data_IF_646350510356
#
_entry.id   IF_646350510356
#
_cell.length_a   1.000
_cell.length_b   1.000
_cell.length_c   1.000
_cell.angle_alpha   90.00
_cell.angle_beta   90.00
_cell.angle_gamma   90.00
#
_symmetry.space_group_name_H-M   'P 1'
#
loop_
_entity.id
_entity.type
_entity.pdbx_description
1 polymer ?
#
# COMPACT_ATOMS: atom_id res chain seq x y z
N UNK A 1 25.71 16.63 -14.79
CA UNK A 1 24.89 15.64 -13.77
C UNK A 1 25.37 14.60 -13.97
N UNK A 2 25.70 13.68 -13.46
CA UNK A 2 25.74 12.40 -13.55
C UNK A 2 24.49 12.43 -12.35
N UNK A 3 23.61 11.44 -13.01
CA UNK A 3 22.36 11.05 -12.76
C UNK A 3 22.34 9.75 -11.58
N UNK A 4 23.22 9.97 -11.31
CA UNK A 4 23.99 8.49 -10.19
C UNK A 4 22.99 7.01 -10.43
N UNK A 5 23.44 6.47 -12.16
CA UNK A 5 22.71 5.90 -12.44
C UNK A 5 21.21 4.90 -12.04
N UNK A 6 20.32 6.32 -11.96
CA UNK A 6 19.15 5.96 -11.70
C UNK A 6 18.37 6.10 -12.65
N UNK A 7 18.50 4.81 -13.74
CA UNK A 7 17.72 5.18 -15.23
C UNK A 7 17.99 3.69 -15.47
N UNK A 8 16.98 2.96 -16.43
CA UNK A 8 16.57 1.68 -16.09
C UNK A 8 16.30 1.85 -18.29
N UNK A 9 16.72 0.52 -18.89
CA UNK A 9 16.42 0.26 -20.08
C UNK A 9 15.53 -0.48 -19.90
N UNK A 10 14.58 -0.17 -20.66
CA UNK A 10 13.21 -1.32 -20.83
C UNK A 10 13.55 -2.39 -22.06
N UNK A 11 12.95 -3.40 -21.64
CA UNK A 11 13.18 -4.60 -23.23
C UNK A 11 13.06 -3.86 -24.58
N UNK A 12 12.25 -2.98 -24.88
CA UNK A 12 12.08 -2.33 -25.78
C UNK A 12 12.86 -1.01 -26.28
N UNK A 13 14.20 -1.08 -25.49
CA UNK A 13 15.04 -0.10 -25.82
C UNK A 13 15.02 1.44 -25.36
N UNK A 14 13.92 1.59 -24.65
CA UNK A 14 12.98 2.62 -24.07
C UNK A 14 13.64 2.70 -22.56
N UNK A 15 14.36 4.03 -22.61
CA UNK A 15 15.14 4.42 -21.32
C UNK A 15 13.80 5.15 -20.20
N UNK A 16 13.74 4.15 -19.02
CA UNK A 16 13.00 5.28 -17.89
C UNK A 16 14.05 6.34 -16.64
N UNK A 17 13.59 6.82 -16.32
CA UNK A 17 14.31 7.69 -15.29
C UNK A 17 13.62 7.17 -13.80
N UNK A 18 14.14 7.21 -13.12
CA UNK A 18 14.04 7.94 -11.18
C UNK A 18 12.57 8.68 -10.95
N UNK A 19 11.87 8.81 -10.01
CA UNK A 19 10.97 9.66 -9.74
C UNK A 19 11.18 10.44 -8.21
N UNK A 20 11.11 11.75 -8.19
CA UNK A 20 11.12 11.84 -6.83
C UNK A 20 10.18 11.22 -6.62
N UNK A 21 10.26 10.15 -5.25
CA UNK A 21 9.11 9.43 -4.70
C UNK A 21 8.93 9.56 -3.39
N UNK A 22 9.49 10.37 -3.04
CA UNK A 22 9.72 10.82 -1.33
C UNK A 22 8.71 11.85 -1.08
N UNK A 23 8.11 11.63 -0.10
CA UNK A 23 6.74 12.77 0.06
C UNK A 23 7.11 13.37 1.77
N UNK A 24 7.71 14.35 1.59
CA UNK A 24 8.14 15.34 2.45
C UNK A 24 7.74 16.39 2.67
N UNK A 25 7.76 17.26 3.59
CA UNK A 25 7.75 18.83 3.63
C UNK A 25 7.67 19.60 5.41
N UNK A 26 9.10 20.64 4.94
CA UNK A 26 9.87 21.01 6.10
C UNK A 26 8.91 22.49 6.04
N UNK A 27 8.82 23.28 7.70
CA UNK A 27 8.06 24.47 8.15
C UNK A 27 9.31 25.03 7.94
N UNK A 28 10.02 26.70 8.34
CA UNK A 28 10.27 27.57 8.83
C UNK A 28 9.65 28.27 9.62
N UNK A 29 9.92 29.11 10.49
CA UNK A 29 9.52 29.87 11.68
C UNK A 29 9.88 31.43 10.61
N UNK A 30 8.94 32.40 10.51
CA UNK A 30 9.34 33.72 9.81
C UNK A 30 11.02 34.41 10.26
N UNK A 31 12.12 34.56 9.73
CA UNK A 31 13.03 34.81 9.78
C UNK A 31 13.97 33.64 10.42
N UNK A 32 13.25 33.03 10.45
CA UNK A 32 14.25 31.38 11.23
C UNK A 32 15.22 30.59 10.23
N UNK A 33 16.34 30.78 10.28
CA UNK A 33 17.02 29.71 9.20
C UNK A 33 17.16 28.78 9.67
N UNK A 34 16.79 28.45 10.82
CA UNK A 34 16.18 26.77 11.05
C UNK A 34 15.03 26.42 10.55
N UNK A 35 14.54 25.19 10.44
CA UNK A 35 13.51 24.02 9.96
C UNK A 35 13.29 24.15 11.08
N UNK A 36 11.64 23.95 11.70
CA UNK A 36 11.30 24.23 13.00
C UNK A 36 10.38 22.96 12.97
N UNK A 37 9.39 22.88 11.98
CA UNK A 37 8.61 21.29 11.96
C UNK A 37 8.85 20.58 10.37
N UNK A 38 8.55 19.22 9.93
CA UNK A 38 8.54 18.94 9.32
C UNK A 38 6.97 17.65 9.27
N UNK A 39 7.08 16.76 7.66
CA UNK A 39 5.95 16.14 7.79
C UNK A 39 6.40 14.56 7.13
N UNK A 40 6.24 13.69 6.95
CA UNK A 40 6.50 12.46 6.20
C UNK A 40 5.95 11.41 5.98
N UNK A 41 5.37 10.60 4.97
CA UNK A 41 4.77 9.41 4.63
C UNK A 41 4.81 8.61 3.59
N UNK A 42 3.60 7.79 3.29
CA UNK A 42 3.53 7.21 2.05
C UNK A 42 2.74 8.16 0.87
N UNK A 43 2.07 9.14 1.60
CA UNK A 43 0.97 9.80 0.70
C UNK A 43 1.53 10.82 0.01
N UNK A 44 1.51 10.79 -1.43
CA UNK A 44 1.20 12.24 -2.05
C UNK A 44 0.78 13.46 -1.38
N UNK A 45 0.91 14.84 -2.23
CA UNK A 45 0.50 15.90 -2.09
C UNK A 45 -0.94 16.09 -3.27
N UNK A 46 -1.71 15.55 -3.04
CA UNK A 46 -2.41 15.77 -4.47
C UNK A 46 -4.23 15.24 -3.74
N UNK A 47 -4.91 15.39 -4.72
CA UNK A 47 -6.53 15.33 -4.39
C UNK A 47 -6.64 13.61 -4.23
N UNK A 48 -5.99 12.81 -5.53
CA UNK A 48 -6.12 11.94 -5.41
C UNK A 48 -5.73 10.51 -4.13
N UNK A 49 -4.35 11.34 -3.53
CA UNK A 49 -4.34 10.53 -2.47
C UNK A 49 -5.26 10.29 -1.11
N UNK A 50 -6.61 11.07 -1.51
CA UNK A 50 -7.81 11.36 -0.22
C UNK A 50 -8.58 10.75 -0.69
N UNK A 51 -8.79 10.31 -2.07
CA UNK A 51 -9.59 9.37 -3.17
C UNK A 51 -9.44 7.94 -3.52
N UNK A 52 -8.46 7.88 -3.73
CA UNK A 52 -8.06 6.38 -4.44
C UNK A 52 -7.07 5.70 -3.85
N UNK A 53 -6.42 6.60 -2.18
CA UNK A 53 -5.51 5.35 -1.49
C UNK A 53 -5.87 5.49 -0.21
N UNK A 54 -5.49 4.45 0.47
CA UNK A 54 -5.32 4.51 2.18
C UNK A 54 -3.91 4.51 2.44
N UNK A 55 -3.09 5.90 2.92
CA UNK A 55 -1.87 6.17 2.88
C UNK A 55 -1.76 7.02 4.57
N UNK A 56 -0.57 7.04 4.93
CA UNK A 56 -0.21 7.64 6.19
C UNK A 56 0.16 9.10 5.90
N UNK A 57 0.62 9.85 7.14
CA UNK A 57 1.64 10.97 6.94
C UNK A 57 1.64 10.99 8.66
N UNK A 58 2.96 11.39 8.76
CA UNK A 58 3.46 11.79 10.62
C UNK A 58 3.92 13.57 10.30
N UNK A 59 3.86 13.73 11.41
CA UNK A 59 3.77 15.13 11.70
C UNK A 59 4.71 14.92 12.82
N UNK A 60 5.70 16.06 12.26
CA UNK A 60 6.66 16.35 13.45
C UNK A 60 6.77 17.56 13.81
N UNK A 61 5.74 17.85 14.93
CA UNK A 61 5.60 19.31 15.14
C UNK A 61 6.92 19.79 16.33
N UNK A 62 7.68 20.97 16.12
CA UNK A 62 8.96 21.91 17.24
C UNK A 62 9.73 20.50 17.26
N UNK A 63 10.03 19.56 15.88
CA UNK A 63 10.97 18.63 15.80
C UNK A 63 12.30 18.95 15.31
N UNK A 64 12.30 20.22 15.28
CA UNK A 64 14.25 20.87 14.26
C UNK A 64 15.52 20.08 13.71
N UNK A 65 15.47 19.06 14.86
CA UNK A 65 16.36 17.64 15.01
C UNK A 65 15.66 16.64 13.59
N UNK A 66 14.77 16.78 13.35
CA UNK A 66 14.12 15.70 12.34
C UNK A 66 13.76 16.68 11.28
N UNK A 67 13.36 17.77 11.14
CA UNK A 67 13.49 18.84 10.40
C UNK A 67 14.07 19.04 9.10
N UNK A 68 15.80 18.74 9.95
CA UNK A 68 17.07 19.50 9.69
C UNK A 68 17.37 18.31 8.47
N UNK A 69 17.06 16.83 8.55
CA UNK A 69 16.95 15.85 8.01
C UNK A 69 16.89 15.96 6.66
N UNK A 70 15.46 15.64 6.63
CA UNK A 70 14.65 16.59 5.45
C UNK A 70 15.26 17.49 4.73
N UNK A 71 15.62 18.35 5.47
CA UNK A 71 16.53 19.91 4.55
C UNK A 71 17.48 19.55 4.01
N UNK A 72 18.10 18.61 4.43
CA UNK A 72 19.72 18.15 3.68
C UNK A 72 19.43 17.25 2.56
N UNK A 73 18.35 16.50 2.66
CA UNK A 73 17.61 16.14 1.43
C UNK A 73 17.34 16.81 0.29
N UNK A 74 15.78 17.55 1.28
CA UNK A 74 15.80 18.53 0.06
C UNK A 74 17.07 19.17 -0.60
N UNK A 75 18.01 20.05 0.35
CA UNK A 75 19.45 20.35 -0.31
C UNK A 75 19.96 19.34 -1.46
N UNK A 76 20.18 18.56 -1.30
CA UNK A 76 20.72 17.02 -1.95
C UNK A 76 19.96 17.47 -3.64
N UNK A 77 18.67 17.16 -3.34
CA UNK A 77 17.63 16.86 -4.24
C UNK A 77 17.86 17.97 -5.43
N UNK A 78 17.43 19.52 -4.37
CA UNK A 78 17.33 20.69 -5.44
C UNK A 78 19.38 20.76 -5.84
N UNK A 79 20.16 20.53 -5.08
CA UNK A 79 21.42 21.25 -5.96
C UNK A 79 21.59 19.62 -7.16
N UNK A 80 21.45 18.68 -6.75
CA UNK A 80 21.93 17.32 -7.84
C UNK A 80 21.03 17.31 -9.29
N UNK A 81 19.77 17.40 -8.97
CA UNK A 81 18.63 17.46 -9.58
C UNK A 81 17.91 18.35 -10.43
N UNK A 82 18.47 19.97 -10.10
CA UNK A 82 18.02 21.12 -10.71
C UNK A 82 18.20 21.11 -12.02
N UNK A 83 17.74 21.56 -12.98
CA UNK A 83 17.57 21.90 -14.41
C UNK A 83 17.39 23.42 -14.88
N UNK A 84 18.64 23.98 -15.38
CA UNK A 84 18.40 25.58 -15.85
C UNK A 84 17.61 25.58 -16.65
N UNK A 85 16.22 25.07 -16.83
CA UNK A 85 14.94 25.28 -17.75
C UNK A 85 14.72 26.58 -18.07
N UNK A 86 14.74 27.45 -16.62
CA UNK A 86 14.15 28.85 -16.64
C UNK A 86 15.02 30.39 -16.62
N UNK A 87 15.95 30.22 -16.22
CA UNK A 87 17.11 30.59 -15.88
C UNK A 87 17.91 30.47 -14.56
N UNK A 88 18.50 31.92 -14.26
CA UNK A 88 19.66 31.67 -13.04
C UNK A 88 18.83 30.99 -11.93
N UNK A 89 19.63 29.49 -11.95
CA UNK A 89 19.09 28.54 -10.78
C UNK A 89 20.12 29.37 -9.61
N UNK A 90 19.51 29.15 -8.51
CA UNK A 90 19.98 29.52 -6.80
C UNK A 90 19.78 28.16 -6.10
N UNK A 91 21.19 27.63 -5.47
CA UNK A 91 21.65 26.52 -5.16
C UNK A 91 20.86 26.46 -3.62
N UNK A 92 20.21 25.63 -2.88
CA UNK A 92 19.81 25.79 -1.91
C UNK A 92 21.00 25.03 -0.55
N UNK A 93 21.49 25.87 0.89
CA UNK A 93 22.09 25.40 1.66
C UNK A 93 22.48 24.17 2.26
N UNK A 94 23.27 23.45 1.42
CA UNK A 94 23.29 21.93 2.03
C UNK A 94 24.40 21.94 3.35
N UNK A 95 23.84 21.73 4.44
CA UNK A 95 24.31 21.43 5.62
C UNK A 95 24.13 19.99 6.02
N UNK A 96 24.78 19.14 6.00
CA UNK A 96 25.07 17.90 6.51
C UNK A 96 24.69 17.90 8.01
N UNK A 97 23.43 16.46 7.82
CA UNK A 97 23.29 16.59 9.10
C UNK A 97 23.15 14.93 9.61
N UNK A 98 24.21 15.54 10.86
CA UNK A 98 23.81 13.60 11.96
C UNK A 98 22.57 13.34 12.12
N UNK A 99 21.99 12.20 12.28
CA UNK A 99 20.84 11.59 12.91
C UNK A 99 21.54 11.71 14.73
N UNK A 100 20.71 12.67 15.34
CA UNK A 100 20.32 12.85 16.97
C UNK A 100 19.85 11.64 17.75
N UNK A 101 20.97 10.75 17.82
CA UNK A 101 19.70 10.00 19.17
C UNK A 101 18.99 10.51 20.13
N UNK A 102 17.86 9.77 20.44
CA UNK A 102 16.41 9.79 20.78
C UNK A 102 14.81 10.26 19.67
N UNK A 103 15.43 10.94 18.46
CA UNK A 103 15.12 11.04 17.39
C UNK A 103 14.74 9.98 16.55
N UNK A 104 13.45 10.29 15.89
CA UNK A 104 13.28 9.41 14.43
C UNK A 104 14.61 9.52 13.46
N UNK A 105 15.19 8.69 13.02
CA UNK A 105 16.25 8.61 11.90
C UNK A 105 15.52 8.31 10.71
N UNK A 106 15.82 8.69 9.39
CA UNK A 106 15.44 9.06 8.25
C UNK A 106 16.72 8.62 7.41
N UNK A 107 16.46 7.64 6.66
CA UNK A 107 16.99 6.93 5.67
C UNK A 107 16.57 7.47 4.38
N UNK A 108 17.88 7.37 3.41
CA UNK A 108 17.22 8.01 2.31
C UNK A 108 18.30 7.27 1.13
N UNK A 109 17.27 6.61 -0.03
CA UNK A 109 18.14 5.30 -0.87
C UNK A 109 18.88 6.92 -1.71
N UNK A 110 19.50 8.22 -1.78
CA UNK A 110 19.83 9.08 -2.36
C UNK A 110 21.19 9.57 -1.88
N UNK A 111 21.49 8.73 -0.29
CA UNK A 111 22.21 9.48 0.00
C UNK A 111 23.81 8.85 0.10
N UNK A 112 24.74 9.61 0.24
CA UNK A 112 25.73 8.69 -0.56
C UNK A 112 26.68 8.14 0.57
N UNK A 113 26.84 6.83 0.70
CA UNK A 113 27.86 5.86 1.43
C UNK A 113 29.00 6.42 1.17
N UNK A 114 29.40 6.32 -0.12
CA UNK A 114 31.30 6.88 -0.56
C UNK A 114 30.89 7.26 -2.28
N UNK A 115 32.03 7.84 -2.85
CA UNK A 115 31.91 8.34 -4.24
C UNK A 115 31.17 7.60 -5.03
N UNK A 116 30.87 5.69 -4.84
CA UNK A 116 30.31 4.77 -5.90
C UNK A 116 29.40 4.45 -5.13
N UNK A 117 28.97 4.40 -4.15
CA UNK A 117 27.90 3.57 -3.53
C UNK A 117 27.10 4.57 -2.60
N UNK A 118 25.50 4.40 -2.71
CA UNK A 118 24.58 4.87 -2.26
C UNK A 118 24.29 4.50 -1.42
N UNK A 119 23.38 4.63 0.10
CA UNK A 119 22.70 4.10 1.16
C UNK A 119 21.75 3.04 0.48
N UNK A 120 21.55 1.74 1.00
CA UNK A 120 20.92 0.84 0.89
C UNK A 120 19.77 0.85 1.76
N UNK A 121 18.56 0.77 1.84
CA UNK A 121 17.06 1.07 2.37
C UNK A 121 17.05 -0.35 2.77
N UNK A 122 17.35 -1.36 1.57
CA UNK A 122 17.07 -2.60 2.00
C UNK A 122 17.88 -3.27 3.15
N UNK A 123 19.05 -2.67 3.30
CA UNK A 123 19.99 -3.24 4.47
C UNK A 123 19.39 -3.35 5.77
N UNK A 124 18.85 -1.57 5.85
CA UNK A 124 18.22 -1.35 6.98
C UNK A 124 17.16 -1.93 7.18
N UNK A 125 16.48 -2.27 6.50
CA UNK A 125 14.62 -3.13 6.95
C UNK A 125 14.96 -4.48 6.90
N UNK A 126 16.07 -5.51 6.03
CA UNK A 126 16.96 -6.71 6.49
C UNK A 126 16.99 -6.78 7.61
N UNK A 127 17.98 -5.39 8.42
CA UNK A 127 18.18 -5.43 10.04
C UNK A 127 17.69 -5.48 10.80
N UNK A 128 16.55 -4.96 10.77
CA UNK A 128 15.05 -4.68 11.15
C UNK A 128 14.64 -6.13 11.40
N UNK A 129 13.99 -6.56 10.39
CA UNK A 129 13.56 -7.97 10.19
C UNK A 129 14.04 -8.89 10.96
N UNK A 130 15.64 -9.13 11.05
CA UNK A 130 16.61 -9.73 11.88
C UNK A 130 16.24 -9.63 13.10
N UNK A 131 15.80 -8.40 13.35
CA UNK A 131 15.53 -8.11 15.19
C UNK A 131 14.24 -8.88 15.95
N UNK A 132 13.81 -9.63 15.20
CA UNK A 132 12.46 -10.58 15.29
C UNK A 132 12.68 -11.61 16.20
N UNK A 133 12.36 -11.35 17.77
CA UNK A 133 12.52 -12.28 18.97
C UNK A 133 12.30 -13.15 19.01
N UNK A 134 12.32 -14.67 19.81
CA UNK A 134 12.11 -15.69 19.58
C UNK A 134 10.43 -16.10 19.69
N UNK A 135 10.12 -15.13 20.73
CA UNK A 135 8.54 -15.03 20.50
C UNK A 135 7.70 -13.75 20.22
N UNK A 136 8.67 -12.82 19.21
CA UNK A 136 7.86 -11.66 19.18
C UNK A 136 7.26 -11.48 17.94
N UNK A 137 7.59 -10.86 17.20
CA UNK A 137 6.88 -10.46 15.96
C UNK A 137 7.31 -9.55 15.11
N UNK A 138 6.37 -9.75 13.39
CA UNK A 138 6.82 -9.05 12.23
C UNK A 138 5.59 -8.67 12.07
N UNK A 139 4.74 -7.61 11.91
CA UNK A 139 3.43 -6.99 10.98
C UNK A 139 3.86 -6.34 10.43
N UNK A 140 3.68 -6.57 8.70
CA UNK A 140 3.96 -5.88 7.27
C UNK A 140 2.53 -5.42 6.83
N UNK A 141 2.87 -4.13 6.58
CA UNK A 141 1.80 -3.75 5.83
C UNK A 141 2.02 -2.86 4.78
N UNK A 142 1.88 -3.53 3.70
CA UNK A 142 2.49 -2.91 2.46
C UNK A 142 1.60 -3.22 1.15
N UNK A 143 2.16 -2.09 -0.18
CA UNK A 143 1.46 -2.09 -1.13
C UNK A 143 1.88 -3.17 -2.15
N UNK A 144 3.00 -3.38 -2.40
CA UNK A 144 3.70 -3.65 -2.68
C UNK A 144 5.24 -4.65 -2.56
N UNK A 145 4.96 -5.78 -2.77
CA UNK A 145 5.89 -6.55 -2.18
C UNK A 145 6.66 -7.59 -3.37
N UNK A 146 7.29 -7.07 -4.12
CA UNK A 146 8.35 -7.79 -5.06
C UNK A 146 9.86 -7.92 -5.16
N UNK A 147 10.33 -7.17 -4.21
CA UNK A 147 11.30 -7.51 -4.03
C UNK A 147 11.99 -8.61 -2.87
N UNK A 148 12.86 -10.23 -3.63
CA UNK A 148 13.02 -11.22 -3.02
C UNK A 148 13.36 -11.02 -1.81
N UNK A 149 15.09 -10.57 -1.90
CA UNK A 149 15.57 -10.26 -0.56
C UNK A 149 15.17 -10.02 0.49
N UNK A 150 14.15 -9.25 0.86
CA UNK A 150 13.28 -8.37 2.29
C UNK A 150 12.32 -10.08 1.91
N UNK A 151 12.00 -10.80 1.30
CA UNK A 151 10.96 -12.07 1.23
C UNK A 151 11.71 -13.03 2.22
N UNK A 152 12.92 -13.34 1.25
CA UNK A 152 13.75 -14.14 1.86
C UNK A 152 14.40 -13.68 3.58
N UNK A 153 14.46 -12.67 3.05
CA UNK A 153 14.95 -12.00 5.13
C UNK A 153 13.45 -12.50 6.07
N UNK A 154 12.27 -12.10 5.82
CA UNK A 154 11.04 -12.90 6.58
C UNK A 154 11.36 -14.27 6.45
N UNK A 155 11.24 -14.90 5.61
CA UNK A 155 11.51 -16.87 6.08
C UNK A 155 12.51 -17.39 6.47
N UNK A 156 13.92 -16.40 6.22
CA UNK A 156 14.59 -17.19 6.96
C UNK A 156 14.84 -16.76 8.88
N UNK A 157 13.97 -15.08 9.06
CA UNK A 157 14.14 -15.01 10.28
C UNK A 157 12.88 -15.70 11.13
N UNK A 158 11.62 -16.18 10.41
CA UNK A 158 10.34 -17.00 10.43
C UNK A 158 11.03 -18.36 11.13
N UNK A 159 12.26 -18.87 10.11
CA UNK A 159 12.44 -19.89 10.64
C UNK A 159 13.28 -20.19 11.82
N UNK A 160 14.08 -19.31 11.99
CA UNK A 160 15.19 -19.15 12.99
C UNK A 160 14.10 -19.03 14.46
N UNK A 161 12.58 -18.36 14.20
CA UNK A 161 12.06 -17.80 15.08
C UNK A 161 10.55 -18.73 15.16
N UNK A 162 10.74 -19.89 15.54
CA UNK A 162 9.39 -20.46 14.97
C UNK A 162 8.34 -20.27 16.47
N UNK A 163 8.87 -19.96 17.44
CA UNK A 163 7.53 -19.41 18.56
C UNK A 163 7.32 -17.31 18.33
N UNK A 164 7.75 -16.96 16.75
CA UNK A 164 7.58 -15.91 16.39
C UNK A 164 6.66 -15.38 15.63
N UNK A 165 5.23 -14.40 15.97
CA UNK A 165 4.43 -14.56 14.50
C UNK A 165 4.82 -13.52 13.73
N UNK A 166 4.54 -14.29 12.05
CA UNK A 166 4.85 -12.90 10.93
C UNK A 166 3.41 -13.00 10.27
N UNK A 167 3.10 -11.59 9.99
CA UNK A 167 1.23 -10.85 9.87
C UNK A 167 1.79 -10.17 8.88
N UNK A 168 1.61 -10.61 7.51
CA UNK A 168 1.60 -10.09 6.35
C UNK A 168 0.28 -9.38 5.60
N UNK A 169 0.14 -7.77 5.55
CA UNK A 169 -1.32 -7.70 5.26
C UNK A 169 -0.68 -6.66 3.91
N UNK A 170 -1.40 -6.94 2.53
CA UNK A 170 -1.26 -6.57 1.46
C UNK A 170 -2.57 -6.08 0.78
N UNK A 171 -2.51 -5.25 0.04
CA UNK A 171 -3.29 -4.71 -1.32
C UNK A 171 -3.64 -6.05 -2.15
N UNK A 172 -5.26 -6.04 -2.33
CA UNK A 172 -5.47 -7.16 -3.29
C UNK A 172 -4.77 -7.17 -4.52
N UNK A 173 -4.35 -6.03 -4.87
CA UNK A 173 -3.30 -6.15 -6.22
C UNK A 173 -1.89 -7.01 -5.99
N UNK A 174 -1.61 -7.92 -4.96
CA UNK A 174 -0.58 -8.44 -4.41
C UNK A 174 -1.12 -10.20 -4.83
N UNK A 175 -2.33 -10.35 -4.97
CA UNK A 175 -3.13 -11.28 -4.64
C UNK A 175 -2.29 -12.48 -6.10
N UNK A 176 -2.87 -11.91 -7.73
CA UNK A 176 -2.99 -12.18 -8.52
C UNK A 176 -1.04 -12.34 -9.59
N UNK A 177 -0.74 -13.08 -9.11
CA UNK A 177 0.85 -13.65 -9.75
C UNK A 177 0.44 -14.40 -11.14
N UNK A 178 -0.23 -14.54 -12.00
CA UNK A 178 -0.44 -15.57 -13.20
C UNK A 178 0.74 -14.91 -13.84
N UNK A 179 0.65 -14.04 -13.96
CA UNK A 179 2.07 -13.16 -15.11
C UNK A 179 3.35 -13.15 -13.67
N UNK A 180 4.27 -13.71 -14.38
CA UNK A 180 5.83 -14.16 -13.48
C UNK A 180 6.28 -12.93 -13.75
N UNK A 181 6.21 -11.69 -14.61
CA UNK A 181 6.90 -10.53 -14.57
C UNK A 181 7.00 -9.66 -13.42
N UNK A 182 5.64 -9.57 -12.66
CA UNK A 182 5.35 -8.80 -11.81
C UNK A 182 5.88 -9.41 -10.48
N UNK A 183 6.48 -10.67 -10.34
CA UNK A 183 7.74 -11.03 -9.72
C UNK A 183 6.65 -10.95 -8.11
N UNK A 184 5.64 -10.98 -7.67
CA UNK A 184 4.63 -11.03 -6.77
C UNK A 184 5.17 -11.62 -5.62
N UNK A 185 5.66 -11.45 -4.75
CA UNK A 185 6.71 -12.04 -3.81
C UNK A 185 5.92 -12.83 -2.54
N UNK A 186 4.81 -12.64 -2.33
CA UNK A 186 3.69 -13.04 -1.26
C UNK A 186 2.94 -14.37 -1.49
N UNK A 187 2.49 -14.63 -2.95
CA UNK A 187 2.41 -16.42 -2.99
C UNK A 187 3.54 -17.04 -2.96
N UNK A 188 4.77 -16.44 -3.44
CA UNK A 188 5.78 -17.01 -3.78
C UNK A 188 6.34 -17.56 -2.03
N UNK A 189 6.49 -16.57 -1.08
CA UNK A 189 6.36 -16.91 0.38
C UNK A 189 6.02 -17.72 1.75
N UNK A 190 4.30 -17.64 1.20
CA UNK A 190 3.33 -19.13 1.24
C UNK A 190 3.77 -20.35 0.73
N UNK A 191 4.14 -20.30 -0.34
CA UNK A 191 4.59 -21.70 -0.94
C UNK A 191 5.91 -22.29 -0.28
N UNK A 192 6.62 -20.87 -0.40
CA UNK A 192 7.89 -21.55 0.56
C UNK A 192 8.19 -22.01 2.01
N UNK A 193 7.35 -20.90 2.65
CA UNK A 193 6.99 -21.57 3.63
C UNK A 193 6.57 -23.05 3.96
N UNK A 194 5.38 -23.36 3.25
CA UNK A 194 4.62 -24.81 3.09
C UNK A 194 5.47 -26.12 2.67
N UNK A 195 6.47 -25.31 1.81
CA UNK A 195 7.61 -26.50 1.49
C UNK A 195 8.56 -26.74 2.39
N UNK A 196 8.92 -25.66 3.02
CA UNK A 196 10.17 -25.75 4.18
C UNK A 196 9.43 -25.87 5.57
N UNK A 197 7.92 -26.22 5.66
CA UNK A 197 7.32 -26.07 6.99
C UNK A 197 7.26 -25.38 8.28
N UNK A 198 7.79 -24.34 7.72
CA UNK A 198 7.50 -23.10 8.17
C UNK A 198 5.74 -22.45 8.70
N UNK A 199 5.24 -22.78 9.73
CA UNK A 199 3.70 -21.97 10.05
C UNK A 199 3.64 -21.38 11.11
N UNK A 200 4.87 -20.34 11.15
CA UNK A 200 4.36 -19.04 11.67
C UNK A 200 4.70 -17.52 10.93
N UNK A 201 3.80 -17.89 9.48
CA UNK A 201 3.95 -16.81 8.50
C UNK A 201 2.38 -16.93 8.29
N UNK A 202 1.60 -15.68 8.05
CA UNK A 202 0.04 -15.61 7.76
C UNK A 202 0.33 -14.39 6.86
N UNK A 203 -0.58 -14.87 5.48
CA UNK A 203 -0.12 -13.55 4.63
C UNK A 203 -1.64 -13.02 4.58
N UNK A 204 -2.69 -12.15 4.17
CA UNK A 204 -3.86 -11.55 4.33
C UNK A 204 -3.56 -10.47 3.10
N UNK A 205 -4.39 -10.36 2.47
CA UNK A 205 -5.20 -9.36 1.72
C UNK A 205 -6.25 -8.70 1.38
N UNK A 206 -6.15 -7.36 1.53
CA UNK A 206 -7.06 -6.35 1.47
C UNK A 206 -7.88 -6.92 0.50
N UNK A 207 -9.63 -6.95 0.66
CA UNK A 207 -10.05 -7.42 -0.51
C UNK A 207 -11.41 -6.52 -0.69
N UNK A 208 -12.10 -6.01 -1.96
CA UNK A 208 -13.60 -5.77 -1.94
C UNK A 208 -14.31 -6.17 -3.36
N UNK A 209 -15.36 -6.78 -3.01
CA UNK A 209 -16.07 -7.32 -4.63
C UNK A 209 -16.30 -6.21 -5.77
N UNK A 210 -16.92 -5.09 -4.95
CA UNK A 210 -17.06 -3.99 -5.58
C UNK A 210 -16.31 -3.15 -6.17
N UNK A 211 -15.13 -3.47 -5.69
CA UNK A 211 -14.44 -2.64 -5.77
C UNK A 211 -14.02 -3.41 -7.90
N UNK A 212 -14.11 -4.08 -8.40
CA UNK A 212 -14.35 -3.87 -9.50
C UNK A 212 -15.64 -3.92 -10.26
N UNK A 213 -15.29 -3.95 -11.62
CA UNK A 213 -16.29 -3.06 -12.67
C UNK A 213 -15.82 -3.84 -14.39
N UNK A 214 -16.59 -3.76 -15.18
CA UNK A 214 -16.32 -4.05 -16.27
C UNK A 214 -15.66 -2.37 -17.27
N UNK A 215 -14.64 -2.59 -17.64
CA UNK A 215 -13.85 -1.68 -18.60
C UNK A 215 -14.27 -1.57 -20.31
N UNK A 216 -14.88 -0.78 -20.52
CA UNK A 216 -15.10 -0.51 -21.92
C UNK A 216 -14.13 -0.17 -22.46
N UNK A 217 -13.06 0.21 -22.31
CA UNK A 217 -11.75 0.12 -22.92
C UNK A 217 -10.91 -0.61 -23.15
N UNK A 218 -11.02 -1.58 -22.12
CA UNK A 218 -10.03 -3.25 -22.14
C UNK A 218 -10.68 -4.40 -22.46
N UNK A 219 -12.32 -4.04 -22.30
CA UNK A 219 -13.36 -5.02 -23.02
C UNK A 219 -13.20 -6.11 -21.70
N UNK A 220 -12.99 -5.99 -20.74
CA UNK A 220 -12.92 -6.92 -19.31
C UNK A 220 -13.35 -6.57 -18.67
N UNK A 221 -13.16 -7.35 -17.22
CA UNK A 221 -13.37 -6.66 -16.00
C UNK A 221 -12.56 -6.28 -15.51
N UNK A 222 -12.16 -5.02 -14.73
CA UNK A 222 -10.77 -4.71 -14.06
C UNK A 222 -11.28 -4.05 -12.20
N UNK A 223 -9.98 -3.75 -11.89
CA UNK A 223 -10.34 -3.36 -10.64
C UNK A 223 -10.08 -1.86 -11.09
N UNK A 224 -11.40 -0.93 -10.22
CA UNK A 224 -11.73 0.51 -10.28
C UNK A 224 -11.59 1.29 -9.12
N UNK A 225 -10.27 1.80 -9.44
CA UNK A 225 -9.28 2.16 -7.92
C UNK A 225 -10.43 2.88 -7.55
N UNK A 226 -10.98 4.03 -7.95
CA UNK A 226 -12.28 4.87 -7.17
C UNK A 226 -13.77 4.37 -6.21
N UNK A 227 -13.61 2.85 -6.45
CA UNK A 227 -14.69 2.25 -5.52
C UNK A 227 -13.98 1.62 -4.31
N UNK A 228 -12.57 1.72 -4.28
CA UNK A 228 -12.01 0.80 -3.51
C UNK A 228 -10.61 1.57 -3.48
N UNK A 229 -10.43 2.09 -2.27
CA UNK A 229 -8.97 2.94 -2.12
C UNK A 229 -8.12 1.39 -2.07
N UNK A 230 -6.83 2.24 -3.00
CA UNK A 230 -5.81 1.26 -2.83
C UNK A 230 -5.11 1.27 -1.52
N UNK A 231 -4.72 0.02 -0.56
CA UNK A 231 -4.71 -0.40 0.33
C UNK A 231 -2.60 0.01 0.44
N UNK A 232 -2.45 1.39 0.60
CA UNK A 232 -1.36 1.58 -0.03
C UNK A 232 -0.10 2.30 1.35
N UNK A 233 -0.54 1.64 2.06
CA UNK A 233 0.83 1.59 3.32
C UNK A 233 1.93 0.65 2.70
N UNK A 234 3.05 1.40 3.81
CA UNK A 234 4.27 0.77 3.34
C UNK A 234 5.16 0.92 5.02
N UNK A 235 4.56 0.09 5.52
CA UNK A 235 5.42 -0.14 7.00
C UNK A 235 5.47 -0.98 7.47
N UNK A 236 6.63 -1.51 8.54
CA UNK A 236 6.67 -2.88 8.90
C UNK A 236 7.42 -2.40 10.32
N UNK A 237 6.63 -3.49 11.41
CA UNK A 237 6.63 -3.25 12.94
C UNK A 237 7.23 -4.89 13.48
N UNK A 238 8.34 -4.72 14.23
CA UNK A 238 8.58 -5.75 14.95
C UNK A 238 8.63 -5.62 16.29
N UNK A 239 8.62 -7.15 16.97
CA UNK A 239 8.20 -7.08 18.24
C UNK A 239 7.30 -6.04 18.98
N UNK A 240 6.21 -4.93 17.94
CA UNK A 240 5.60 -3.90 18.79
C UNK A 240 6.94 -2.90 19.20
N UNK A 241 7.76 -3.00 18.73
CA UNK A 241 9.27 -2.22 19.41
C UNK A 241 9.27 -1.20 18.72
N UNK A 242 9.99 -1.86 17.33
CA UNK A 242 10.57 -0.89 16.35
C UNK A 242 9.53 -0.88 15.19
N UNK A 243 9.73 0.27 14.41
CA UNK A 243 8.99 0.17 12.84
C UNK A 243 9.64 1.08 12.38
N UNK A 244 9.32 0.58 10.99
CA UNK A 244 9.93 1.47 9.62
C UNK A 244 9.03 1.84 8.60
N UNK A 245 8.47 2.87 8.56
CA UNK A 245 7.54 3.10 7.75
C UNK A 245 8.19 4.58 6.81
N UNK A 246 7.55 4.76 5.30
CA UNK A 246 7.58 5.97 4.24
C UNK A 246 7.14 5.80 2.87
N UNK A 247 8.10 6.12 2.36
CA UNK A 247 7.73 6.27 0.91
C UNK A 247 8.14 5.06 -0.11
N UNK A 248 8.71 4.00 0.40
CA UNK A 248 9.76 2.46 -0.06
C UNK A 248 8.64 1.70 -0.36
N UNK A 249 8.18 1.12 -1.27
CA UNK A 249 7.20 -0.13 -1.66
C UNK A 249 8.99 -0.94 -1.61
N UNK A 250 8.25 -2.40 -1.19
CA UNK A 250 9.59 -3.43 -1.58
C UNK A 250 9.33 -3.89 -2.78
N UNK A 251 10.58 -3.18 -3.67
CA UNK A 251 10.22 -3.42 -4.90
C UNK A 251 11.53 -3.22 -5.55
N UNK A 252 12.30 -3.78 -6.62
CA UNK A 252 13.72 -3.27 -7.33
C UNK A 252 13.32 -1.57 -7.73
N UNK A 253 12.10 -1.16 -8.32
CA UNK A 253 12.50 0.41 -8.74
C UNK A 253 12.29 1.32 -7.55
N UNK A 254 11.94 0.85 -6.10
CA UNK A 254 12.23 1.66 -5.26
C UNK A 254 13.49 1.63 -4.49
N UNK A 255 14.23 0.97 -5.02
CA UNK A 255 15.55 0.54 -4.45
C UNK A 255 16.47 1.45 -5.45
N UNK A 256 16.45 1.01 -6.60
CA UNK A 256 17.30 1.47 -7.71
C UNK A 256 17.12 2.61 -8.95
N UNK A 257 15.80 2.68 -8.84
CA UNK A 257 15.17 3.60 -9.67
C UNK A 257 14.68 5.39 -9.04
N UNK A 258 13.84 4.77 -8.05
CA UNK A 258 12.98 5.84 -7.32
C UNK A 258 14.00 6.30 -6.15
N UNK A 259 13.87 8.02 -6.18
CA UNK A 259 14.33 8.62 -4.86
C UNK A 259 12.84 8.54 -3.63
N UNK A 260 13.83 7.52 -2.73
CA UNK A 260 12.71 6.89 -1.49
C UNK A 260 13.35 7.12 0.39
N UNK A 261 12.52 6.75 0.79
CA UNK A 261 12.93 7.49 2.23
C UNK A 261 12.02 5.99 3.62
N UNK A 262 12.28 6.44 4.27
CA UNK A 262 12.04 5.47 5.43
C UNK A 262 12.69 5.95 6.79
N UNK A 263 11.48 6.12 7.72
CA UNK A 263 11.61 6.37 9.10
C UNK A 263 12.14 5.37 10.30
N UNK A 264 12.28 5.56 10.86
CA UNK A 264 12.65 4.32 11.96
C UNK A 264 12.20 4.40 13.44
N UNK A 265 11.32 4.30 13.96
CA UNK A 265 10.81 4.20 15.19
C UNK A 265 11.46 3.33 16.46
N UNK A 266 11.37 3.88 17.50
CA UNK A 266 11.80 2.74 18.28
C UNK A 266 11.34 2.87 19.48
N UNK A 267 10.80 1.85 20.66
CA UNK A 267 9.94 2.31 21.70
C UNK A 267 10.84 3.31 23.16
N UNK A 268 12.60 3.06 22.86
CA UNK A 268 12.71 3.25 23.53
C UNK A 268 13.18 5.40 23.63
N UNK A 269 12.80 5.89 22.48
CA UNK A 269 12.63 7.32 22.42
C UNK A 269 11.38 8.06 22.21
N UNK A 270 11.31 8.84 23.04
CA UNK A 270 10.05 9.70 23.67
C UNK A 270 9.23 10.21 21.89
N UNK A 271 7.82 9.91 22.23
CA UNK A 271 6.65 9.79 21.50
C UNK A 271 6.53 9.24 20.34
N UNK A 272 7.90 8.21 20.17
CA UNK A 272 8.00 6.91 19.39
C UNK A 272 6.42 5.83 19.04
N UNK A 273 6.61 5.59 20.82
CA UNK A 273 5.87 4.37 21.01
C UNK A 273 4.62 4.68 20.36
N UNK A 274 4.19 6.09 20.63
CA UNK A 274 3.04 6.67 19.86
C UNK A 274 2.07 6.32 18.62
N UNK A 275 3.21 6.59 17.63
CA UNK A 275 3.44 6.20 16.30
C UNK A 275 2.77 4.96 16.14
N UNK A 276 4.34 4.20 16.93
CA UNK A 276 4.21 2.71 16.45
C UNK A 276 2.83 2.66 17.12
N UNK A 277 2.03 2.51 18.01
CA UNK A 277 0.53 2.17 18.33
C UNK A 277 -0.09 2.56 17.91
N UNK A 278 -0.34 3.90 17.00
CA UNK A 278 -1.20 4.47 16.02
C UNK A 278 -1.60 2.90 14.62
N UNK A 279 -0.31 2.99 14.52
CA UNK A 279 -0.04 2.10 13.18
C UNK A 279 -0.31 0.44 13.37
N UNK A 280 -0.10 0.05 14.65
CA UNK A 280 -0.78 -1.41 15.56
C UNK A 280 -2.02 -1.35 15.54
N UNK A 281 -2.75 -0.55 15.87
CA UNK A 281 -4.58 -0.39 15.55
C UNK A 281 -4.90 -0.33 15.06
N UNK A 282 -4.45 0.60 13.42
CA UNK A 282 -5.02 -0.11 12.04
C UNK A 282 -4.64 -1.08 11.22
N UNK A 283 -3.67 -1.52 11.96
CA UNK A 283 -2.98 -2.78 11.54
C UNK A 283 -3.92 -3.66 12.05
N UNK A 284 -3.99 -4.26 13.28
CA UNK A 284 -5.10 -4.92 13.73
C UNK A 284 -6.55 -4.69 13.71
N UNK A 285 -7.26 -3.76 12.99
CA UNK A 285 -8.54 -3.42 12.82
C UNK A 285 -8.47 -4.29 11.64
N UNK A 286 -7.62 -3.69 10.84
CA UNK A 286 -7.18 -4.21 9.30
C UNK A 286 -7.36 -5.75 9.14
N UNK A 287 -6.49 -6.77 10.32
CA UNK A 287 -6.43 -7.75 10.03
C UNK A 287 -7.19 -8.20 10.67
N UNK A 288 -7.66 -8.37 11.42
CA UNK A 288 -8.86 -8.73 12.43
C UNK A 288 -10.31 -8.90 11.22
N UNK A 289 -10.43 -7.53 10.40
CA UNK A 289 -11.30 -7.80 9.34
C UNK A 289 -11.72 -8.80 8.83
N UNK A 290 -11.87 -9.69 8.94
CA UNK A 290 -12.14 -11.01 7.87
C UNK A 290 -13.53 -10.71 7.18
N UNK A 291 -13.14 -10.70 5.89
CA UNK A 291 -14.63 -11.14 5.00
C UNK A 291 -15.41 -12.09 5.31
N UNK A 292 -16.77 -12.19 5.84
CA UNK A 292 -17.71 -12.83 6.28
C UNK A 292 -18.10 -13.85 5.06
N UNK A 293 -18.73 -15.08 5.87
CA UNK A 293 -19.01 -15.91 4.51
C UNK A 293 -20.47 -15.74 4.27
N UNK A 294 -21.16 -15.04 5.25
CA UNK A 294 -22.25 -14.15 4.89
C UNK A 294 -22.75 -12.81 4.51
N UNK A 295 -23.73 -12.35 3.67
CA UNK A 295 -23.83 -10.68 3.96
C UNK A 295 -25.19 -10.79 3.55
N UNK A 296 -25.80 -10.15 4.59
CA UNK A 296 -27.31 -10.19 5.22
C UNK A 296 -27.29 -8.44 4.65
N UNK A 297 -27.16 -7.57 5.01
CA UNK A 297 -27.15 -6.07 4.57
C UNK A 297 -25.79 -5.51 4.24
N UNK A 298 -26.09 -4.60 3.58
CA UNK A 298 -24.20 -3.43 2.92
C UNK A 298 -23.27 -3.51 4.17
N UNK A 299 -22.50 -3.75 3.68
CA UNK A 299 -20.99 -3.87 4.87
C UNK A 299 -19.79 -2.30 4.41
N UNK A 300 -20.74 -0.80 4.47
CA UNK A 300 -20.38 0.13 3.82
C UNK A 300 -18.71 0.50 4.65
N UNK A 301 -17.95 0.90 4.15
CA UNK A 301 -16.57 1.27 4.86
C UNK A 301 -15.99 0.31 5.74
N UNK A 302 -16.22 -1.09 5.48
CA UNK A 302 -15.35 -1.78 6.64
C UNK A 302 -14.67 -2.52 5.41
N UNK A 303 -13.07 -2.46 6.13
CA UNK A 303 -12.25 -3.46 5.31
C UNK A 303 -12.36 -4.92 5.42
N UNK A 304 -11.87 -5.34 4.63
CA UNK A 304 -12.42 -7.13 4.02
C UNK A 304 -11.26 -7.64 4.13
N UNK A 305 -10.32 -8.74 4.94
CA UNK A 305 -9.11 -9.26 4.68
C UNK A 305 -9.65 -11.21 4.23
N UNK A 306 -8.36 -11.52 2.88
CA UNK A 306 -8.73 -13.06 2.89
C UNK A 306 -7.53 -13.47 2.47
N UNK A 307 -7.62 -14.71 2.69
CA UNK A 307 -6.26 -15.59 2.56
C UNK A 307 -5.71 -15.58 1.37
N UNK A 308 -4.88 -15.87 0.40
CA UNK A 308 -4.71 -16.01 -0.83
C UNK A 308 -5.07 -17.44 -1.47
N UNK A 309 -5.89 -18.38 -1.16
CA UNK A 309 -6.85 -19.31 -1.79
C UNK A 309 -7.95 -19.03 -1.94
N UNK A 310 -8.77 -18.22 -0.73
CA UNK A 310 -10.16 -17.58 -0.92
C UNK A 310 -9.87 -15.70 -1.98
N UNK A 311 -9.20 -15.30 -1.59
CA UNK A 311 -9.16 -14.66 -2.58
C UNK A 311 -9.11 -14.54 -4.29
N UNK A 312 -8.00 -15.64 -4.49
CA UNK A 312 -8.23 -16.61 -5.58
C UNK A 312 -8.91 -16.97 -6.36
N UNK A 313 -10.00 -17.41 -5.47
CA UNK A 313 -11.40 -18.39 -5.83
C UNK A 313 -12.39 -17.00 -6.32
N UNK A 314 -12.17 -16.16 -5.24
CA UNK A 314 -12.81 -14.70 -5.02
C UNK A 314 -12.77 -14.02 -6.75
N UNK A 315 -11.70 -14.00 -7.18
CA UNK A 315 -11.24 -13.15 -8.06
C UNK A 315 -11.53 -13.69 -9.10
N UNK A 316 -11.52 -15.18 -9.44
CA UNK A 316 -11.83 -16.03 -10.42
C UNK A 316 -13.47 -16.26 -10.82
N UNK A 317 -14.11 -15.97 -9.75
CA UNK A 317 -15.66 -15.90 -9.43
C UNK A 317 -16.17 -14.57 -10.09
N UNK A 318 -15.00 -13.83 -9.58
CA UNK A 318 -15.46 -12.42 -10.05
C UNK A 318 -15.43 -12.01 -11.86
N UNK A 319 -14.30 -12.21 -11.86
CA UNK A 319 -14.08 -12.03 -13.14
C UNK A 319 -14.76 -12.46 -14.39
N UNK A 320 -15.39 -14.03 -14.22
CA UNK A 320 -16.48 -14.71 -14.98
C UNK A 320 -17.70 -14.51 -14.43
N UNK A 321 -18.51 -13.61 -13.04
CA UNK A 321 -19.51 -13.38 -13.65
C UNK A 321 -19.66 -11.82 -13.95
N UNK A 322 -18.68 -10.80 -14.06
CA UNK A 322 -18.51 -9.62 -14.10
C UNK A 322 -18.50 -9.41 -16.08
N UNK A 323 -17.92 -10.55 -16.64
CA UNK A 323 -18.12 -10.88 -18.39
C UNK A 323 -18.81 -10.80 -18.91
N UNK A 324 -19.72 -10.83 -18.26
CA UNK A 324 -21.41 -10.71 -18.66
C UNK A 324 -21.75 -9.59 -18.97
N UNK A 325 -22.49 -8.66 -20.20
CA UNK A 325 -23.13 -7.13 -20.45
C UNK A 325 -24.11 -7.47 -19.33
N UNK A 326 -24.88 -8.10 -19.00
CA UNK A 326 -26.13 -7.93 -18.27
C UNK A 326 -26.16 -7.81 -16.94
N UNK A 327 -24.85 -8.02 -16.56
CA UNK A 327 -23.98 -8.48 -14.62
C UNK A 327 -23.57 -7.25 -14.71
N UNK A 328 -22.90 -6.38 -15.44
CA UNK A 328 -22.16 -5.39 -15.47
C UNK A 328 -23.19 -4.41 -15.12
N UNK A 329 -24.17 -4.32 -16.34
CA UNK A 329 -25.52 -3.18 -16.64
C UNK A 329 -25.83 -3.19 -14.96
N UNK A 330 -26.40 -4.30 -14.53
CA UNK A 330 -27.12 -4.05 -13.51
C UNK A 330 -26.19 -3.71 -12.53
N UNK A 331 -25.14 -4.34 -11.79
CA UNK A 331 -24.02 -3.65 -11.03
C UNK A 331 -23.89 -2.16 -11.05
N UNK A 332 -23.92 -1.57 -12.32
CA UNK A 332 -23.36 -0.12 -12.69
C UNK A 332 -24.86 0.65 -12.04
N UNK A 333 -25.97 0.33 -12.18
CA UNK A 333 -27.35 0.69 -11.13
C UNK A 333 -26.73 1.15 -10.08
N UNK A 334 -26.01 -0.09 -9.49
CA UNK A 334 -26.04 0.25 -7.99
C UNK A 334 -25.28 0.86 -7.69
N UNK A 335 -24.34 1.50 -8.15
CA UNK A 335 -22.90 2.37 -7.67
C UNK A 335 -23.65 3.33 -6.49
N UNK A 336 -22.06 3.92 -6.10
CA UNK A 336 -22.82 5.14 -5.15
C UNK A 336 -23.71 4.71 -3.85
N UNK A 337 -23.70 3.74 -3.42
CA UNK A 337 -24.39 3.67 -2.10
C UNK A 337 -26.08 3.16 -2.23
N UNK A 338 -26.23 3.06 -3.91
CA UNK A 338 -27.84 3.52 -4.17
C UNK A 338 -28.47 1.71 -3.46
N UNK A 339 -29.82 2.29 -3.53
CA UNK A 339 -30.57 1.12 -3.27
C UNK A 339 -31.31 1.42 -3.79
N UNK A 340 -32.28 -0.29 -4.85
CA UNK A 340 -32.73 -0.02 -5.76
C UNK A 340 -33.70 -1.17 -5.73
N UNK A 341 -35.47 -0.81 -6.14
CA UNK A 341 -36.32 -2.03 -6.33
C UNK A 341 -35.99 -2.89 -7.56
N UNK A 342 -36.20 -4.19 -7.65
CA UNK A 342 -36.04 -4.52 -9.13
C UNK A 342 -37.13 -3.65 -10.13
N UNK A 343 -37.91 -3.69 -10.09
CA UNK A 343 -38.52 -2.73 -11.13
C UNK A 343 -37.65 -1.59 -11.50
N UNK A 344 -36.67 -0.96 -10.94
CA UNK A 344 -36.22 0.39 -10.66
C UNK A 344 -35.48 0.03 -12.00
N UNK A 345 -34.14 -1.57 -11.52
CA UNK A 345 -33.16 -1.86 -11.85
C UNK A 345 -33.86 -2.26 -13.75
N UNK A 346 -34.96 -2.91 -13.80
CA UNK A 346 -35.07 -2.85 -14.72
C UNK A 346 -35.60 -1.75 -15.91
N UNK A 347 -36.02 -0.87 -14.66
CA UNK A 347 -36.29 0.47 -16.08
C UNK A 347 -34.91 1.07 -16.20
N UNK A 348 -34.16 1.57 -15.65
CA UNK A 348 -32.22 1.80 -15.81
C UNK A 348 -31.55 0.68 -16.52
N UNK A 349 -31.85 0.07 -16.69
CA UNK A 349 -30.98 -1.17 -17.36
C UNK A 349 -31.65 -1.69 -18.67
N UNK A 350 -32.59 -1.24 -18.85
CA UNK A 350 -33.36 -1.56 -20.38
C UNK A 350 -33.28 -2.74 -20.62
N UNK A 351 -32.96 -3.71 -19.41
CA UNK A 351 -33.03 -5.15 -19.67
C UNK A 351 -34.92 -5.98 -19.54
N UNK A 352 -34.73 -6.82 -20.17
CA UNK A 352 -36.21 -7.49 -20.24
C UNK A 352 -36.05 -8.40 -18.77
N UNK A 353 -37.30 -8.27 -17.88
CA UNK A 353 -37.33 -8.67 -16.54
C UNK A 353 -37.06 -9.83 -16.11
N UNK A 354 -36.60 -11.03 -17.30
CA UNK A 354 -36.10 -12.56 -17.13
C UNK A 354 -34.86 -11.80 -16.77
N UNK A 355 -34.01 -11.34 -18.08
CA UNK A 355 -32.46 -11.34 -18.04
C UNK A 355 -31.93 -10.35 -16.76
N UNK A 356 -32.76 -9.36 -16.43
CA UNK A 356 -32.52 -8.90 -14.93
C UNK A 356 -32.50 -10.23 -13.92
N UNK A 357 -33.33 -10.41 -13.99
CA UNK A 357 -33.55 -11.35 -12.17
C UNK A 357 -32.89 -12.53 -12.76
N UNK A 358 -32.02 -13.29 -14.37
CA UNK A 358 -31.05 -13.94 -13.95
C UNK A 358 -29.59 -13.30 -13.63
N UNK A 359 -29.22 -11.98 -13.77
CA UNK A 359 -28.39 -11.32 -13.87
C UNK A 359 -28.34 -10.82 -12.19
N UNK A 360 -29.52 -10.21 -11.50
CA UNK A 360 -29.43 -10.32 -9.78
C UNK A 360 -28.75 -11.10 -9.32
N UNK A 361 -29.46 -12.48 -9.68
CA UNK A 361 -29.43 -13.76 -8.88
C UNK A 361 -28.01 -14.15 -9.29
N UNK A 362 -27.53 -13.84 -10.33
CA UNK A 362 -25.81 -14.52 -10.64
C UNK A 362 -25.15 -13.48 -10.18
N UNK A 363 -25.44 -11.97 -9.34
CA UNK A 363 -24.62 -11.26 -8.67
C UNK A 363 -24.67 -11.22 -7.34
N UNK A 364 -26.15 -11.63 -6.86
CA UNK A 364 -25.87 -12.36 -5.26
C UNK A 364 -25.98 -13.58 -4.87
N UNK A 365 -25.40 -14.33 -6.18
CA UNK A 365 -24.93 -15.67 -5.60
C UNK A 365 -22.85 -15.46 -5.20
N UNK A 366 -22.96 -14.63 -6.12
CA UNK A 366 -21.28 -14.69 -5.69
C UNK A 366 -21.07 -13.07 -5.27
N UNK A 367 -22.08 -12.33 -4.31
CA UNK A 367 -21.99 -11.64 -3.17
C UNK A 367 -21.25 -10.11 -3.95
N UNK A 368 -21.78 -9.91 -4.76
CA UNK A 368 -21.53 -8.21 -5.54
C UNK A 368 -22.90 -7.46 -4.95
N UNK A 369 -24.24 -7.77 -4.97
CA UNK A 369 -25.20 -7.63 -4.37
C UNK A 369 -25.69 -7.91 -2.93
N UNK A 370 -26.43 -7.43 -2.28
CA UNK A 370 -27.32 -7.89 -1.39
C UNK A 370 -28.80 -7.47 -1.27
N UNK A 371 -29.18 -8.84 -0.91
CA UNK A 371 -30.91 -8.50 -1.14
C UNK A 371 -31.43 -7.56 0.71
N UNK A 372 -32.26 -6.91 0.72
CA UNK A 372 -32.34 -6.25 2.10
C UNK A 372 -33.54 -5.54 2.07
N UNK A 373 -34.29 -5.22 3.23
CA UNK A 373 -34.91 -4.21 3.49
C UNK A 373 -34.60 -2.71 3.86
N UNK A 374 -35.12 -1.44 3.33
CA UNK A 374 -34.94 -0.40 3.77
C UNK A 374 -35.97 0.23 3.57
N UNK A 375 -36.93 0.79 4.91
CA UNK A 375 -37.66 1.41 5.22
C UNK A 375 -39.38 0.78 4.74
N UNK A 376 -39.53 -1.06 5.15
CA UNK A 376 -40.01 -0.99 4.72
C UNK A 376 -39.91 -2.10 3.28
N UNK A 377 -39.35 -1.58 2.94
CA UNK A 377 -39.30 -1.47 0.70
C UNK A 377 -38.02 -2.38 0.95
N UNK A 378 -38.52 -3.85 -0.26
CA UNK A 378 -37.25 -4.79 -0.34
C UNK A 378 -36.93 -4.44 -1.70
N UNK A 379 -35.42 -4.79 -1.67
CA UNK A 379 -34.92 -4.03 -2.91
C UNK A 379 -33.06 -4.88 -2.45
N UNK A 380 -32.27 -4.22 -3.34
CA UNK A 380 -30.61 -4.29 -3.66
C UNK A 380 -29.75 -3.51 -3.32
N UNK A 381 -28.75 -3.39 -2.70
CA UNK A 381 -27.77 -2.89 -2.74
C UNK A 381 -26.45 -3.22 -3.22
N UNK A 382 -25.22 -2.59 -3.62
CA UNK A 382 -23.98 -3.15 -3.40
C UNK A 382 -23.92 -4.27 -1.76
N UNK A 383 -23.19 -5.22 -2.00
CA UNK A 383 -22.78 -6.13 -0.47
C UNK A 383 -21.83 -5.42 0.06
N UNK A 384 -20.23 -4.55 -0.61
CA UNK A 384 -19.62 -4.39 0.69
C UNK A 384 -19.27 -2.67 -0.06
#
# INVERSE_FOLDING_TARGET
MQRNGREHTLEDGKVIFGTMHEKFGIFYRPGNPVPHSSFNGSANISTTSDKIYAENRVFFNDQPAVARQFAEEFARLWNEYSEIVYGRWLPEKYIETSHVPGYVRIVFNSEPVDELLLTRIDSELINLIHRVEASGSLDLAMFSLTRLELAEAILKSAERNPGARFRLLLDHAQLDDEDPLQSKMAPWLEQKAAELGIKNIQVRYRFRRNAYGFSSEEKKPILISYLSLFFHHKNVTVNDKEMAIGSYNWSNSAEFLNFENVMFFNVFYKDHQKVINSFKAEFETLWNSRMPAEITSPRKGVPQTVTLAEGKALHQQLLKTLGKEANYKVLATLDREAFKTFDQIVEETGLGATRAKQSIRALEADKFLVKWTKDGVEGYSQAD
#
